data_IF_301193578953
#
_entry.id   IF_301193578953
#
_cell.length_a   1.000
_cell.length_b   1.000
_cell.length_c   1.000
_cell.angle_alpha   90.00
_cell.angle_beta   90.00
_cell.angle_gamma   90.00
#
_symmetry.space_group_name_H-M   'P 1'
#
loop_
_entity.id
_entity.type
_entity.pdbx_description
1 polymer ?
#
# COMPACT_ATOMS: atom_id res chain seq x y z
N UNK A 1 2.91 -7.81 21.07
CA UNK A 1 1.59 -9.08 21.37
C UNK A 1 1.24 -9.61 22.79
N UNK A 2 2.36 -9.98 23.01
CA UNK A 2 2.40 -10.48 24.75
C UNK A 2 2.15 -9.60 26.00
N UNK A 3 2.37 -8.17 25.94
CA UNK A 3 1.56 -7.65 27.10
C UNK A 3 -0.03 -6.90 26.74
N UNK A 4 -0.04 -6.93 25.36
CA UNK A 4 -1.49 -6.70 25.12
C UNK A 4 -2.05 -8.02 25.43
N UNK A 5 -1.20 -8.93 24.67
CA UNK A 5 -2.63 -10.01 25.80
C UNK A 5 -2.55 -10.17 27.14
N UNK A 6 -1.55 -10.09 27.82
CA UNK A 6 -1.72 -9.89 29.14
C UNK A 6 -2.94 -8.88 29.89
N UNK A 7 -2.22 -7.41 29.34
CA UNK A 7 -3.05 -6.60 30.01
C UNK A 7 -4.82 -6.78 29.17
N UNK A 8 -5.58 -7.02 28.48
CA UNK A 8 -6.19 -7.81 28.03
C UNK A 8 -7.39 -8.80 28.65
N UNK A 9 -6.39 -9.65 29.17
CA UNK A 9 -6.63 -11.64 29.56
C UNK A 9 -7.00 -10.83 30.88
N UNK A 10 -6.19 -9.75 32.24
CA UNK A 10 -6.53 -9.19 33.38
C UNK A 10 -7.87 -8.07 33.32
N UNK A 11 -7.92 -7.64 32.77
CA UNK A 11 -8.69 -6.45 32.21
C UNK A 11 -10.29 -6.67 32.18
N UNK A 12 -10.09 -7.82 31.19
CA UNK A 12 -11.46 -8.87 30.51
C UNK A 12 -12.61 -8.62 31.68
N UNK A 13 -11.93 -9.28 32.93
CA UNK A 13 -12.55 -9.03 34.43
C UNK A 13 -13.88 -8.03 34.92
N UNK A 14 -12.88 -6.60 34.33
CA UNK A 14 -13.64 -5.25 34.80
C UNK A 14 -14.19 -5.17 33.33
N UNK A 15 -14.00 -4.89 32.12
CA UNK A 15 -14.72 -4.65 31.27
C UNK A 15 -13.99 -5.67 29.71
N UNK A 16 -14.95 -6.41 29.63
CA UNK A 16 -15.16 -8.29 28.59
C UNK A 16 -15.08 -7.21 26.99
N UNK A 17 -15.94 -6.45 26.87
CA UNK A 17 -16.47 -5.75 25.93
C UNK A 17 -15.55 -4.92 25.05
N UNK A 18 -14.61 -4.45 25.87
CA UNK A 18 -13.12 -3.33 25.32
C UNK A 18 -12.83 -3.81 24.31
N UNK A 19 -12.38 -5.59 24.36
CA UNK A 19 -11.82 -6.18 23.40
C UNK A 19 -12.42 -6.10 21.97
N UNK A 20 -13.23 -6.06 21.68
CA UNK A 20 -14.61 -5.86 20.59
C UNK A 20 -14.58 -4.75 20.21
N UNK A 21 -14.61 -3.88 21.03
CA UNK A 21 -14.81 -2.11 20.71
C UNK A 21 -13.25 -1.38 20.13
N UNK A 22 -12.11 -1.94 20.32
CA UNK A 22 -10.56 -1.36 20.19
C UNK A 22 -10.09 -2.11 19.47
N UNK A 23 -9.69 -2.55 18.58
CA UNK A 23 -9.27 -3.53 17.77
C UNK A 23 -7.45 -3.40 17.51
N UNK A 24 -7.34 -2.01 17.80
CA UNK A 24 -6.09 -1.96 17.58
C UNK A 24 -5.02 -1.49 19.39
N UNK A 25 -4.07 -2.61 19.68
CA UNK A 25 -3.14 -2.68 20.87
C UNK A 25 -3.22 -1.31 21.21
N UNK A 26 -2.32 -0.35 20.78
CA UNK A 26 -1.87 0.76 21.48
C UNK A 26 -2.45 1.50 22.24
N UNK A 27 -3.84 1.84 21.32
CA UNK A 27 -5.26 2.49 21.54
C UNK A 27 -5.79 1.55 22.55
N UNK A 28 -5.95 0.66 22.75
CA UNK A 28 -6.79 -0.32 23.87
C UNK A 28 -5.89 0.29 25.31
N UNK A 29 -4.63 -0.18 25.40
CA UNK A 29 -4.00 0.06 26.27
C UNK A 29 -4.08 1.40 26.90
N UNK A 30 -3.82 2.68 26.05
CA UNK A 30 -4.06 3.47 26.48
C UNK A 30 -5.35 4.08 27.37
N UNK A 31 -6.29 3.43 26.27
CA UNK A 31 -7.59 3.64 27.19
C UNK A 31 -7.74 2.78 28.47
N UNK A 32 -7.18 1.44 28.58
CA UNK A 32 -7.54 0.84 29.75
C UNK A 32 -6.36 1.41 30.92
N UNK A 33 -5.21 2.25 30.69
CA UNK A 33 -5.00 3.49 31.39
C UNK A 33 -5.62 4.42 31.93
N UNK A 34 -6.93 4.99 31.35
CA UNK A 34 -7.23 6.49 31.74
C UNK A 34 -8.74 5.99 32.05
N UNK A 35 -9.08 4.39 32.16
CA UNK A 35 -9.92 4.17 32.53
C UNK A 35 -10.16 3.39 33.50
N UNK A 36 -9.45 2.83 33.62
CA UNK A 36 -8.84 2.27 34.92
C UNK A 36 -10.67 1.00 35.59
N UNK A 37 -10.66 1.21 37.26
CA UNK A 37 -11.68 0.44 37.85
C UNK A 37 -12.81 1.69 37.42
N UNK A 38 -12.58 3.22 37.40
CA UNK A 38 -13.77 4.39 36.83
C UNK A 38 -14.15 4.42 35.92
N UNK A 39 -15.49 3.59 35.53
CA UNK A 39 -16.01 3.25 33.92
C UNK A 39 -16.77 5.02 33.46
N UNK A 40 -16.91 5.85 34.41
CA UNK A 40 -17.51 6.91 34.02
C UNK A 40 -16.42 8.04 33.35
N UNK A 41 -15.49 7.96 33.63
CA UNK A 41 -14.20 8.71 32.96
C UNK A 41 -14.40 8.59 31.57
N UNK A 42 -15.28 7.73 31.05
CA UNK A 42 -15.76 7.86 29.14
C UNK A 42 -15.96 8.94 29.02
N UNK A 43 -17.14 9.50 29.74
CA UNK A 43 -18.02 10.43 29.02
C UNK A 43 -17.71 11.68 29.21
N UNK A 44 -16.22 12.04 30.15
CA UNK A 44 -15.57 13.89 30.42
C UNK A 44 -14.51 13.98 30.44
N UNK A 45 -13.69 13.06 29.67
CA UNK A 45 -12.20 13.09 29.86
C UNK A 45 -11.70 13.09 28.36
N UNK A 46 -10.99 14.23 28.33
CA UNK A 46 -10.54 14.96 26.99
C UNK A 46 -9.51 13.81 26.69
N UNK A 47 -8.51 12.95 27.54
CA UNK A 47 -7.70 12.17 27.03
C UNK A 47 -8.00 10.96 26.49
N UNK A 48 -9.32 10.31 26.83
CA UNK A 48 -10.13 9.58 25.63
C UNK A 48 -10.43 9.90 24.31
N UNK A 49 -10.91 11.36 24.39
CA UNK A 49 -11.30 11.62 23.21
C UNK A 49 -10.10 11.92 22.06
N UNK A 50 -8.58 12.26 21.94
CA UNK A 50 -7.58 12.03 22.08
C UNK A 50 -7.18 10.81 21.24
N UNK A 51 -7.50 9.67 21.82
CA UNK A 51 -7.60 8.33 21.53
C UNK A 51 -8.50 7.65 20.36
N UNK A 52 -9.58 7.48 21.23
CA UNK A 52 -10.57 7.11 20.42
C UNK A 52 -11.56 8.14 19.47
N UNK A 53 -12.21 7.77 18.11
CA UNK A 53 -12.99 9.04 17.66
C UNK A 53 -14.36 8.63 18.34
N UNK A 54 -15.23 9.92 18.54
CA UNK A 54 -16.54 10.41 19.08
C UNK A 54 -17.46 8.76 18.81
N UNK A 55 -17.61 8.66 17.47
CA UNK A 55 -18.33 7.13 17.48
C UNK A 55 -17.76 6.03 18.29
N UNK A 56 -16.50 5.96 18.18
CA UNK A 56 -15.94 4.75 19.69
C UNK A 56 -16.59 4.95 20.85
N UNK A 57 -16.26 6.47 20.92
CA UNK A 57 -16.61 6.54 22.60
C UNK A 57 -17.75 6.81 23.04
N UNK A 58 -18.85 7.09 22.33
CA UNK A 58 -20.23 6.74 22.48
C UNK A 58 -21.01 5.23 22.65
N UNK A 59 -20.08 4.38 21.46
CA UNK A 59 -20.33 2.97 21.95
C UNK A 59 -20.04 2.49 23.18
N UNK A 60 -18.41 2.91 23.61
CA UNK A 60 -18.03 2.34 25.26
C UNK A 60 -18.40 2.73 26.00
N UNK A 61 -19.28 3.95 26.06
CA UNK A 61 -20.14 4.95 27.20
C UNK A 61 -21.16 3.87 27.25
N UNK A 62 -21.87 3.68 26.33
CA UNK A 62 -23.38 2.82 26.57
C UNK A 62 -22.83 1.44 26.70
N UNK A 63 -21.80 0.77 26.31
CA UNK A 63 -21.45 -0.74 26.76
C UNK A 63 -21.19 -0.71 28.80
N UNK A 64 -19.86 0.67 28.79
CA UNK A 64 -19.55 0.86 30.34
C UNK A 64 -21.12 1.26 31.20
N UNK A 65 -21.49 1.37 30.79
CA UNK A 65 -23.40 1.58 31.48
C UNK A 65 -23.70 0.52 32.41
N UNK A 66 -23.87 -0.74 31.17
CA UNK A 66 -24.34 -1.30 30.92
C UNK A 66 -23.39 -2.63 31.12
N UNK A 67 -22.41 -2.86 31.76
CA UNK A 67 -21.46 -4.02 31.82
C UNK A 67 -21.47 -4.72 32.78
N UNK A 68 -21.50 -6.18 32.91
CA UNK A 68 -21.34 -7.18 33.63
C UNK A 68 -20.46 -7.39 34.65
N UNK A 69 -19.53 -7.02 33.96
CA UNK A 69 -17.66 -7.03 35.07
C UNK A 69 -18.01 -6.48 36.60
N UNK A 70 -16.67 -6.81 36.85
CA UNK A 70 -16.52 -6.49 38.37
C UNK A 70 -15.51 -5.73 38.42
N UNK A 71 -15.28 -5.12 39.71
CA UNK A 71 -14.39 -4.03 40.01
C UNK A 71 -13.20 -4.66 40.54
N UNK A 72 -11.72 -4.42 39.86
CA UNK A 72 -10.60 -4.96 39.81
C UNK A 72 -10.28 -4.69 41.37
N UNK A 73 -9.34 -5.68 41.96
CA UNK A 73 -8.76 -5.18 43.22
C UNK A 73 -7.73 -4.05 43.13
N UNK A 74 -7.09 -3.12 43.97
CA UNK A 74 -5.82 -2.10 43.58
C UNK A 74 -5.01 -2.87 43.61
N UNK A 75 -4.28 -3.87 43.77
CA UNK A 75 -3.34 -5.06 43.58
C UNK A 75 -2.96 -5.15 42.15
N UNK A 76 -4.61 -5.47 41.61
CA UNK A 76 -4.52 -5.88 40.07
C UNK A 76 -4.47 -4.92 39.26
N UNK A 77 -4.93 -3.92 39.35
CA UNK A 77 -5.06 -2.61 39.09
C UNK A 77 -3.83 -1.88 38.62
N UNK A 78 -2.94 -2.12 39.70
CA UNK A 78 -1.72 -1.17 39.49
C UNK A 78 -0.68 -2.46 38.86
N UNK A 79 -0.81 -3.62 39.13
CA UNK A 79 -0.13 -4.55 38.15
C UNK A 79 -0.27 -4.30 36.74
N UNK A 80 -1.93 -3.87 36.31
CA UNK A 80 -2.56 -3.75 34.97
C UNK A 80 -1.88 -1.94 34.43
N UNK A 81 -1.88 -1.10 35.54
CA UNK A 81 -1.11 0.14 34.95
C UNK A 81 0.41 0.29 35.05
N UNK A 82 1.71 -0.69 35.92
CA UNK A 82 2.42 -0.76 34.85
C UNK A 82 2.45 -1.58 34.53
N UNK A 83 2.08 -3.06 33.84
CA UNK A 83 1.95 -3.27 32.41
C UNK A 83 2.09 -2.50 31.42
N UNK A 84 0.90 -0.85 31.47
CA UNK A 84 0.49 -0.45 30.51
C UNK A 84 1.58 0.59 30.20
N UNK A 85 2.28 1.27 31.15
CA UNK A 85 3.43 1.90 31.14
C UNK A 85 4.38 1.48 30.81
N UNK A 86 5.19 0.47 30.69
CA UNK A 86 6.02 -0.69 30.51
C UNK A 86 5.90 -1.14 28.76
N UNK A 87 4.72 -1.11 28.27
CA UNK A 87 3.98 -0.82 27.02
C UNK A 87 4.57 0.14 26.03
N UNK A 88 3.96 1.83 27.02
CA UNK A 88 4.01 2.47 26.21
C UNK A 88 5.52 3.24 26.19
N UNK A 89 6.51 2.77 26.99
CA UNK A 89 7.73 2.93 27.07
C UNK A 89 8.44 2.23 25.98
N UNK A 90 8.00 1.31 26.05
CA UNK A 90 8.43 0.13 24.50
C UNK A 90 8.23 0.34 23.31
N UNK A 91 6.90 1.30 23.46
CA UNK A 91 6.30 2.09 22.13
C UNK A 91 6.96 3.42 21.48
N UNK A 92 7.80 3.90 22.89
CA UNK A 92 8.38 5.49 22.34
C UNK A 92 9.55 4.81 21.83
N UNK A 93 10.36 3.75 22.65
CA UNK A 93 11.94 3.13 22.52
C UNK A 93 11.80 2.72 21.27
N UNK A 94 10.63 1.93 20.40
CA UNK A 94 10.31 1.69 18.97
C UNK A 94 10.25 2.63 18.38
N UNK A 95 9.33 3.66 18.69
CA UNK A 95 9.64 4.91 17.39
C UNK A 95 11.22 5.12 18.02
N UNK A 96 11.68 5.30 18.47
CA UNK A 96 13.26 5.82 18.31
C UNK A 96 14.11 5.37 17.48
N UNK A 97 14.45 3.95 17.81
CA UNK A 97 14.92 3.05 16.52
C UNK A 97 14.47 3.38 15.36
N UNK A 98 13.35 3.63 15.27
CA UNK A 98 12.43 4.02 13.75
C UNK A 98 13.33 5.67 13.19
N UNK A 99 13.72 6.78 14.15
CA UNK A 99 13.42 7.78 13.61
C UNK A 99 15.28 7.38 13.34
N UNK A 100 15.99 6.51 14.03
CA UNK A 100 17.17 6.32 13.76
C UNK A 100 17.35 5.92 12.33
N UNK A 101 16.60 4.79 12.81
CA UNK A 101 16.96 3.82 11.34
C UNK A 101 16.49 4.39 9.94
N UNK A 102 15.32 5.74 9.98
CA UNK A 102 15.20 6.46 8.74
C UNK A 102 16.54 7.48 8.44
N UNK A 103 16.90 8.22 9.66
CA UNK A 103 18.15 9.00 9.20
C UNK A 103 19.24 8.35 8.70
N UNK A 104 19.22 6.80 8.74
CA UNK A 104 20.27 5.78 8.14
C UNK A 104 19.92 5.24 7.23
N UNK A 105 18.81 5.72 6.56
CA UNK A 105 17.96 4.59 5.75
C UNK A 105 18.55 5.33 4.19
N UNK A 106 19.06 6.32 3.76
CA UNK A 106 19.75 6.65 2.64
C UNK A 106 21.34 5.50 2.42
N UNK A 107 21.61 5.05 3.17
CA UNK A 107 22.89 4.17 3.21
C UNK A 107 22.47 2.89 3.62
N UNK A 108 21.81 2.36 4.32
CA UNK A 108 20.88 1.18 4.82
C UNK A 108 20.17 0.56 3.40
N UNK A 109 19.61 1.37 2.72
CA UNK A 109 18.38 0.94 1.63
C UNK A 109 17.98 2.17 1.11
N UNK A 110 19.19 2.42 -0.23
CA UNK A 110 18.85 4.32 -0.78
C UNK A 110 18.12 3.81 -1.91
N UNK A 111 17.87 2.51 -2.98
CA UNK A 111 16.65 2.04 -4.03
C UNK A 111 15.37 2.19 -3.25
N UNK A 112 15.10 1.57 -1.68
CA UNK A 112 14.00 1.08 -1.55
C UNK A 112 13.18 2.80 -0.62
N UNK A 113 14.37 3.93 -0.18
CA UNK A 113 14.48 4.79 0.42
C UNK A 113 13.72 5.84 -0.44
N UNK A 114 14.26 5.87 -2.13
CA UNK A 114 13.75 6.66 -3.31
C UNK A 114 12.73 6.04 -3.78
N UNK A 115 12.01 4.80 -3.20
CA UNK A 115 10.55 4.58 -4.54
C UNK A 115 9.67 4.96 -3.14
N UNK A 116 9.70 4.98 -2.05
CA UNK A 116 8.63 4.71 -0.99
C UNK A 116 8.80 5.92 0.04
N UNK A 117 10.10 6.57 0.41
CA UNK A 117 10.16 7.91 1.31
C UNK A 117 10.94 6.84 2.71
N UNK A 118 12.09 7.26 2.77
CA UNK A 118 12.27 7.42 4.57
C UNK A 118 11.97 6.39 5.68
N UNK A 119 10.59 7.44 6.23
CA UNK A 119 10.01 6.79 6.78
C UNK A 119 8.79 5.77 6.75
N UNK A 120 8.79 5.51 5.45
CA UNK A 120 7.32 3.80 4.92
C UNK A 120 8.84 2.87 4.87
N UNK A 121 10.26 3.70 4.30
CA UNK A 121 11.13 2.20 4.54
C UNK A 121 11.31 1.88 5.85
N UNK A 122 11.80 2.63 6.71
CA UNK A 122 11.57 2.50 8.14
C UNK A 122 10.63 1.14 8.76
N UNK A 123 9.43 1.93 8.43
CA UNK A 123 8.10 0.85 8.93
C UNK A 123 8.43 -0.97 8.34
N UNK A 124 8.32 -0.71 7.31
CA UNK A 124 8.30 -1.86 6.35
C UNK A 124 9.41 -2.75 6.56
N UNK A 125 10.65 -2.18 6.77
CA UNK A 125 11.57 -3.17 7.71
C UNK A 125 11.72 -3.22 8.32
N UNK A 126 10.83 -2.68 9.57
CA UNK A 126 11.05 -3.01 10.93
C UNK A 126 9.76 -3.98 11.38
N UNK A 127 8.72 -4.35 10.08
CA UNK A 127 7.71 -5.28 10.29
C UNK A 127 8.77 -6.42 9.74
N UNK A 128 9.20 -6.45 8.59
CA UNK A 128 9.84 -7.52 7.99
C UNK A 128 10.96 -8.09 8.83
N UNK A 129 11.48 -7.32 9.79
CA UNK A 129 12.38 -7.86 10.37
C UNK A 129 13.95 -7.60 9.56
N UNK A 130 14.23 -6.84 9.00
CA UNK A 130 15.14 -6.65 8.50
C UNK A 130 14.99 -6.56 7.15
N UNK A 131 16.00 -6.28 6.25
CA UNK A 131 16.49 -6.29 4.85
C UNK A 131 16.41 -7.28 4.01
N UNK A 132 17.45 -8.41 4.44
CA UNK A 132 17.19 -9.49 4.17
C UNK A 132 15.90 -10.81 4.08
N UNK A 133 14.92 -10.53 5.06
CA UNK A 133 14.04 -10.76 5.53
C UNK A 133 13.24 -9.92 4.04
N UNK A 134 12.76 -9.06 4.14
CA UNK A 134 11.72 -7.84 3.16
C UNK A 134 12.33 -8.71 1.75
N UNK A 135 13.64 -8.78 1.72
CA UNK A 135 14.31 -9.08 0.25
C UNK A 135 13.29 -10.51 -0.40
N UNK A 136 13.24 -11.66 0.89
CA UNK A 136 12.95 -13.18 0.54
C UNK A 136 11.30 -13.07 0.40
N UNK A 137 10.76 -11.52 0.81
CA UNK A 137 9.16 -11.30 1.29
C UNK A 137 8.75 -11.21 -0.37
N UNK A 138 7.19 -12.00 -0.77
CA UNK A 138 7.12 -11.37 -2.42
C UNK A 138 5.83 -10.49 -1.86
N UNK A 139 5.88 -9.75 -3.53
CA UNK A 139 5.32 -8.16 -3.48
C UNK A 139 4.08 -7.88 -2.92
N UNK A 140 3.09 -9.39 -3.19
CA UNK A 140 2.09 -9.06 -2.69
C UNK A 140 1.86 -9.58 -0.54
N UNK A 141 2.54 -9.63 -0.20
CA UNK A 141 2.78 -9.65 1.11
C UNK A 141 3.24 -7.82 1.56
N UNK A 142 4.61 -7.77 1.05
CA UNK A 142 4.97 -6.50 1.36
C UNK A 142 3.81 -5.42 1.09
N UNK A 143 2.92 -5.34 0.08
CA UNK A 143 1.62 -4.16 -0.10
C UNK A 143 0.71 -4.50 1.12
N UNK A 144 0.88 -5.68 1.97
CA UNK A 144 -0.13 -5.66 3.31
C UNK A 144 0.75 -5.81 4.66
N UNK A 145 1.78 -5.42 4.13
CA UNK A 145 2.73 -4.68 5.62
C UNK A 145 2.23 -3.63 6.39
N UNK A 146 1.73 -4.16 7.22
CA UNK A 146 1.44 -2.51 8.45
C UNK A 146 0.13 -2.57 8.33
N UNK A 147 -0.72 -3.81 7.11
CA UNK A 147 -2.23 -3.48 7.17
C UNK A 147 -3.43 -4.11 8.73
N UNK A 148 -3.61 -3.16 9.19
CA UNK A 148 -4.68 -2.78 10.72
C UNK A 148 -5.98 -3.46 9.99
N UNK A 149 -6.37 -4.76 10.79
CA UNK A 149 -7.49 -5.31 10.81
C UNK A 149 -8.82 -3.86 11.63
N UNK A 150 -9.60 -3.24 10.70
CA UNK A 150 -10.21 -2.58 11.06
C UNK A 150 -11.93 -2.87 11.12
N UNK A 151 -11.86 -3.12 12.28
CA UNK A 151 -13.55 -3.84 12.59
C UNK A 151 -14.49 -2.78 12.63
N UNK A 152 -15.52 -2.53 11.50
CA UNK A 152 -16.59 -2.63 11.42
C UNK A 152 -17.50 -1.78 12.16
N UNK A 153 -17.16 -0.83 13.50
CA UNK A 153 -17.69 -0.83 14.41
C UNK A 153 -19.05 0.60 14.48
N UNK A 154 -20.33 0.52 13.85
CA UNK A 154 -21.27 1.41 13.65
C UNK A 154 -22.05 1.02 12.48
N UNK A 155 -23.11 1.52 12.01
CA UNK A 155 -24.25 1.47 11.30
C UNK A 155 -23.73 1.67 9.68
N UNK A 156 -21.88 2.38 10.10
CA UNK A 156 -21.24 3.02 8.68
C UNK A 156 -21.50 2.26 7.58
N UNK A 157 -21.60 2.04 6.03
CA UNK A 157 -21.37 1.50 4.99
C UNK A 157 -20.07 1.97 4.32
N UNK A 158 -19.75 2.44 5.33
CA UNK A 158 -18.27 2.61 4.21
C UNK A 158 -16.74 1.80 4.37
N UNK A 159 -17.01 1.12 3.15
CA UNK A 159 -16.11 0.00 2.46
C UNK A 159 -14.66 0.40 3.29
N UNK A 160 -14.01 -0.80 4.10
CA UNK A 160 -12.77 -1.23 4.63
C UNK A 160 -11.88 -1.22 3.86
N UNK A 161 -11.35 0.00 3.40
CA UNK A 161 -10.55 -0.90 1.96
C UNK A 161 -9.67 -1.69 2.34
N UNK A 162 -9.76 -3.05 1.49
CA UNK A 162 -9.22 -4.37 1.92
C UNK A 162 -7.47 -3.90 1.53
N UNK A 163 -6.62 -4.77 1.99
CA UNK A 163 -5.13 -4.45 1.08
C UNK A 163 -4.57 -2.92 1.79
N UNK A 164 -4.76 -2.40 2.53
CA UNK A 164 -4.13 -0.93 2.93
C UNK A 164 -3.21 -1.05 3.92
N UNK A 165 -2.14 -0.89 3.38
CA UNK A 165 -0.63 -1.23 4.20
C UNK A 165 -0.03 0.06 4.27
N UNK A 166 1.14 -0.07 4.92
CA UNK A 166 1.91 1.36 4.93
C UNK A 166 2.31 2.09 3.58
N UNK A 167 2.67 0.78 2.26
CA UNK A 167 2.54 1.62 1.15
C UNK A 167 1.64 2.18 0.67
N UNK A 168 -0.04 2.15 0.84
CA UNK A 168 -0.50 2.50 0.37
C UNK A 168 -1.17 3.97 0.98
N UNK A 169 -0.47 4.04 2.03
CA UNK A 169 -0.32 5.42 2.96
C UNK A 169 0.92 6.52 2.40
N UNK A 170 1.56 5.57 1.18
CA UNK A 170 2.88 6.41 0.78
C UNK A 170 2.15 7.55 0.23
N UNK A 171 3.44 8.62 -0.01
CA UNK A 171 2.95 10.17 -1.16
C UNK A 171 2.77 9.72 -2.38
N UNK A 172 3.03 8.45 -2.64
CA UNK A 172 3.62 8.35 -4.09
C UNK A 172 2.10 7.54 -4.72
N UNK A 173 1.50 7.08 -3.71
CA UNK A 173 -0.03 6.08 -3.89
C UNK A 173 -1.05 7.24 -3.28
N UNK A 174 -0.82 8.26 -2.77
CA UNK A 174 -2.13 9.25 -1.99
C UNK A 174 -2.13 10.29 -2.74
N UNK A 175 -1.04 10.47 -3.62
CA UNK A 175 -1.03 11.86 -4.71
C UNK A 175 -2.21 11.52 -5.95
N UNK A 176 -2.43 9.66 -6.22
CA UNK A 176 -3.33 9.52 -7.37
C UNK A 176 -4.76 9.62 -6.81
N UNK A 177 -5.54 9.51 -7.71
CA UNK A 177 -7.07 9.20 -7.49
C UNK A 177 -7.35 8.11 -7.07
N UNK A 178 -8.62 8.07 -6.02
CA UNK A 178 -9.03 6.85 -5.47
C UNK A 178 -8.93 5.09 -6.06
N UNK A 179 -9.57 5.53 -7.61
CA UNK A 179 -9.50 4.71 -8.48
C UNK A 179 -8.52 3.62 -8.87
N UNK A 180 -7.28 4.57 -8.78
CA UNK A 180 -5.84 4.19 -8.97
C UNK A 180 -5.24 3.46 -7.96
N UNK A 181 -5.38 4.33 -7.26
CA UNK A 181 -4.46 3.85 -5.61
C UNK A 181 -4.16 2.56 -5.60
N UNK A 182 -5.26 1.37 -5.70
CA UNK A 182 -5.09 0.08 -5.56
C UNK A 182 -4.16 -0.72 -6.39
N UNK A 183 -4.69 0.14 -7.69
CA UNK A 183 -3.24 -0.44 -8.89
C UNK A 183 -2.09 0.01 -8.89
N UNK A 184 -1.67 1.16 -8.34
CA UNK A 184 -0.59 1.96 -7.92
C UNK A 184 0.13 1.05 -6.99
N UNK A 185 -0.44 0.54 -5.93
CA UNK A 185 0.01 -0.23 -4.62
C UNK A 185 0.60 -0.94 -4.74
N UNK A 186 -0.13 -1.79 -5.33
CA UNK A 186 0.13 -3.04 -6.59
C UNK A 186 1.80 -2.94 -7.35
N UNK A 187 1.69 -1.89 -8.08
CA UNK A 187 2.44 -2.11 -8.90
C UNK A 187 3.66 -1.27 -7.87
N UNK A 188 3.83 -0.24 -7.33
CA UNK A 188 4.97 -0.21 -6.15
C UNK A 188 5.24 -1.23 -5.41
N UNK A 189 4.48 -1.86 -4.48
CA UNK A 189 5.04 -3.01 -4.08
C UNK A 189 5.94 -3.77 -4.89
N UNK A 190 5.86 -4.21 -6.04
CA UNK A 190 6.26 -5.05 -6.50
C UNK A 190 7.89 -4.18 -7.47
N UNK A 191 7.87 -3.19 -6.94
CA UNK A 191 8.75 -2.03 -7.59
C UNK A 191 9.70 -2.33 -6.21
N UNK A 192 9.12 -1.97 -5.04
CA UNK A 192 9.82 -2.19 -3.63
C UNK A 192 10.38 -3.47 -3.70
N UNK A 193 9.84 -4.76 -3.47
CA UNK A 193 10.62 -5.86 -3.77
C UNK A 193 11.49 -6.15 -4.57
N UNK A 194 11.73 -5.57 -5.72
CA UNK A 194 13.06 -5.46 -6.25
C UNK A 194 14.22 -5.11 -5.26
N UNK A 195 13.79 -3.87 -5.49
CA UNK A 195 14.48 -2.29 -4.99
C UNK A 195 15.51 -3.07 -3.37
N UNK A 196 14.82 -3.67 -2.85
CA UNK A 196 14.25 -4.69 -2.17
C UNK A 196 15.46 -5.38 -1.66
N UNK A 197 15.68 -6.40 -2.81
CA UNK A 197 16.46 -7.52 -3.41
C UNK A 197 18.08 -6.69 -3.89
N UNK A 198 17.70 -5.64 -4.37
CA UNK A 198 18.93 -5.36 -4.63
C UNK A 198 20.05 -4.48 -3.75
N UNK A 199 18.76 -3.75 -2.97
CA UNK A 199 19.87 -3.39 -1.43
C UNK A 199 20.67 -4.12 -0.65
N UNK A 200 19.52 -5.35 -0.44
CA UNK A 200 19.96 -6.72 0.71
C UNK A 200 21.09 -7.17 0.14
N UNK A 201 21.76 -7.11 -1.12
CA UNK A 201 22.92 -7.38 -2.05
C UNK A 201 23.74 -6.38 -2.11
N UNK A 202 23.92 -5.30 -1.76
CA UNK A 202 24.55 -3.97 -1.95
C UNK A 202 24.95 -3.87 -3.11
N UNK A 203 24.82 -4.30 -4.66
CA UNK A 203 25.10 -4.54 -5.29
C UNK A 203 25.21 -2.85 -6.52
N UNK A 204 24.48 -2.04 -6.17
CA UNK A 204 24.30 -0.74 -6.46
C UNK A 204 23.81 0.61 -5.70
N UNK A 205 24.59 1.39 -4.89
CA UNK A 205 24.08 2.06 -4.14
C UNK A 205 24.11 3.53 -5.01
N UNK A 206 24.29 3.54 -6.10
CA UNK A 206 23.56 4.62 -7.45
C UNK A 206 22.21 5.10 -7.59
N UNK A 207 21.49 4.21 -6.77
CA UNK A 207 19.94 4.67 -7.34
C UNK A 207 19.40 4.57 -8.59
N UNK A 208 20.47 4.13 -9.59
CA UNK A 208 19.90 3.96 -10.63
C UNK A 208 19.09 2.41 -11.29
N UNK A 209 19.37 1.95 -10.06
CA UNK A 209 18.67 0.65 -10.60
C UNK A 209 17.14 0.11 -10.66
N UNK A 210 16.60 1.71 -10.64
CA UNK A 210 14.91 1.71 -10.85
C UNK A 210 14.86 0.75 -12.67
N UNK A 211 15.15 -0.87 -12.49
CA UNK A 211 15.52 -1.47 -14.16
C UNK A 211 13.73 -0.87 -14.21
N UNK A 212 13.38 -0.64 -15.88
CA UNK A 212 12.25 -0.96 -16.30
C UNK A 212 11.37 -2.43 -16.27
N UNK A 213 10.18 -1.89 -15.70
CA UNK A 213 9.69 -3.41 -15.99
C UNK A 213 9.87 -3.86 -17.35
N UNK A 214 10.00 -5.36 -17.70
CA UNK A 214 9.65 -6.23 -18.85
C UNK A 214 8.60 -5.81 -19.85
N UNK A 215 7.46 -4.67 -19.37
CA UNK A 215 6.17 -3.71 -19.88
C UNK A 215 7.12 -2.83 -20.42
N UNK A 216 7.85 -1.98 -19.82
CA UNK A 216 8.08 -1.18 -20.18
C UNK A 216 9.36 -1.12 -21.26
N UNK A 217 10.19 -1.97 -21.63
CA UNK A 217 10.98 -2.25 -22.53
C UNK A 217 10.16 -2.54 -23.21
N UNK A 218 9.12 -3.75 -23.55
CA UNK A 218 8.35 -3.53 -24.45
C UNK A 218 7.91 -2.48 -25.06
N UNK A 219 7.08 -1.63 -24.71
CA UNK A 219 6.23 0.26 -24.41
C UNK A 219 7.65 0.86 -24.80
N UNK A 220 8.84 0.52 -24.80
CA UNK A 220 9.88 1.34 -25.43
C UNK A 220 9.94 0.70 -26.75
N UNK A 221 9.96 -0.22 -26.71
CA UNK A 221 10.14 -1.16 -28.05
C UNK A 221 9.01 -0.56 -29.05
N UNK A 222 8.22 -0.47 -28.59
CA UNK A 222 6.30 -0.02 -29.03
C UNK A 222 6.38 1.36 -29.77
N UNK A 223 6.94 2.64 -28.35
CA UNK A 223 6.82 3.78 -28.94
C UNK A 223 8.09 3.90 -29.30
N UNK A 224 9.29 3.35 -29.49
CA UNK A 224 10.64 3.78 -30.35
C UNK A 224 10.81 3.57 -31.88
N UNK A 225 11.14 4.34 -32.77
CA UNK A 225 11.32 4.65 -34.27
C UNK A 225 11.53 2.97 -34.48
N UNK A 226 10.40 2.29 -35.35
CA UNK A 226 10.59 1.22 -35.57
C UNK A 226 11.75 0.90 -36.47
N UNK A 227 12.65 -0.01 -37.15
CA UNK A 227 13.82 -0.03 -37.76
C UNK A 227 12.80 0.29 -39.45
N UNK A 228 11.84 0.01 -39.99
CA UNK A 228 10.83 0.44 -40.79
C UNK A 228 11.37 1.68 -40.99
N UNK A 229 10.33 2.43 -39.99
CA UNK A 229 10.86 3.81 -39.93
C UNK A 229 12.06 4.55 -39.67
N UNK A 230 13.04 4.36 -38.97
CA UNK A 230 14.41 4.53 -39.12
C UNK A 230 14.70 4.23 -40.72
N UNK A 231 14.61 3.13 -41.70
CA UNK A 231 14.58 3.03 -42.64
C UNK A 231 13.97 3.90 -43.92
N UNK A 232 12.70 4.44 -43.45
CA UNK A 232 12.17 5.42 -44.25
C UNK A 232 12.91 7.12 -43.85
N UNK A 233 13.03 7.04 -42.78
CA UNK A 233 13.48 8.43 -42.69
C UNK A 233 15.48 8.54 -43.23
N UNK A 234 15.40 7.67 -43.90
CA UNK A 234 16.64 7.71 -44.81
C UNK A 234 16.83 8.06 -46.24
N UNK A 235 17.15 9.41 -46.63
CA UNK A 235 16.77 9.97 -48.02
C UNK A 235 18.41 9.60 -48.10
N UNK A 236 17.53 9.47 -49.68
CA UNK A 236 19.20 8.84 -50.84
C UNK A 236 19.19 10.30 -51.58
N UNK A 237 20.69 10.94 -51.36
CA UNK A 237 21.51 12.12 -51.87
C UNK A 237 21.08 12.37 -53.64
N UNK A 238 20.26 12.72 -54.04
CA UNK A 238 20.31 13.03 -55.61
C UNK A 238 19.22 12.02 -56.42
N UNK A 239 18.17 11.46 -55.95
CA UNK A 239 16.83 11.09 -56.27
C UNK A 239 15.53 11.61 -55.41
N UNK A 240 14.94 12.21 -57.02
CA UNK A 240 13.63 12.95 -56.45
C UNK A 240 12.83 11.53 -55.98
N UNK A 241 12.13 11.45 -54.72
CA UNK A 241 11.69 10.58 -54.28
C UNK A 241 9.98 11.00 -54.67
N UNK A 242 9.07 9.78 -55.41
CA UNK A 242 8.03 9.55 -55.96
C UNK A 242 7.30 10.11 -54.56
N UNK A 243 6.34 11.29 -53.98
CA UNK A 243 5.56 11.82 -53.95
C UNK A 243 4.10 10.97 -53.37
N UNK A 244 3.86 10.51 -52.82
CA UNK A 244 2.11 9.51 -53.01
C UNK A 244 1.13 10.86 -52.79
N UNK A 245 0.72 11.48 -53.65
CA UNK A 245 -0.67 12.55 -53.77
C UNK A 245 -1.92 11.85 -52.50
N UNK A 246 -1.59 12.50 -51.60
CA UNK A 246 -2.76 12.70 -50.72
C UNK A 246 -3.04 13.59 -50.26
N UNK A 247 -4.41 14.49 -50.24
CA UNK A 247 -4.20 15.74 -49.41
C UNK A 247 -4.21 15.96 -48.04
N UNK A 248 -3.51 15.26 -47.61
CA UNK A 248 -2.86 16.94 -46.41
C UNK A 248 -1.45 16.52 -45.91
N UNK A 249 -0.55 16.06 -45.76
CA UNK A 249 0.61 15.62 -45.41
C UNK A 249 1.60 14.79 -46.17
N UNK A 250 2.62 15.20 -47.19
CA UNK A 250 2.97 14.06 -48.14
C UNK A 250 4.24 13.29 -46.99
N UNK A 251 4.05 12.26 -47.33
CA UNK A 251 4.77 11.01 -46.47
C UNK A 251 5.41 10.19 -48.14
N UNK A 252 7.19 10.23 -47.78
CA UNK A 252 7.76 9.64 -48.60
C UNK A 252 8.14 8.39 -47.90
N UNK A 253 8.23 7.43 -49.05
CA UNK A 253 8.02 5.76 -48.68
C UNK A 253 9.32 5.40 -48.48
N UNK A 254 10.36 6.59 -48.80
CA UNK A 254 11.90 6.30 -49.15
C UNK A 254 12.06 4.75 -49.96
N UNK A 255 12.95 3.74 -49.23
CA UNK A 255 12.77 2.73 -49.74
C UNK A 255 11.07 1.85 -49.94
N UNK A 256 10.86 2.15 -49.39
CA UNK A 256 9.37 0.82 -48.74
C UNK A 256 8.54 0.56 -50.07
N UNK A 257 8.22 1.49 -51.15
CA UNK A 257 7.36 1.71 -52.27
C UNK A 257 7.38 0.57 -53.50
N UNK A 258 8.34 -0.10 -53.28
CA UNK A 258 8.44 -0.93 -54.94
C UNK A 258 7.49 -2.10 -55.04
N UNK A 259 6.25 -2.61 -54.56
CA UNK A 259 5.48 -3.85 -55.13
C UNK A 259 4.01 -3.29 -54.61
N UNK A 260 3.43 -3.80 -56.07
CA UNK A 260 2.06 -2.97 -56.54
C UNK A 260 0.75 -4.00 -56.06
N UNK A 261 -0.69 -3.14 -56.43
CA UNK A 261 -1.73 -3.10 -55.75
C UNK A 261 -2.67 -4.22 -56.03
N UNK A 262 -3.82 -4.91 -55.30
CA UNK A 262 -5.01 -5.62 -56.31
C UNK A 262 -6.11 -5.90 -55.01
N UNK A 263 -7.65 -5.31 -55.65
CA UNK A 263 -8.44 -5.65 -54.68
C UNK A 263 -9.37 -6.35 -53.84
N UNK A 264 -9.80 -6.03 -52.81
CA UNK A 264 -10.90 -7.50 -52.36
C UNK A 264 -12.26 -7.20 -52.70
N UNK A 265 -12.53 -8.39 -52.21
CA UNK A 265 -13.83 -8.79 -52.86
C UNK A 265 -14.86 -9.03 -51.69
N UNK A 266 -15.84 -8.10 -51.85
CA UNK A 266 -17.06 -8.13 -50.68
C UNK A 266 -17.07 -8.85 -49.98
N UNK A 267 -17.92 -9.16 -49.06
CA UNK A 267 -18.05 -10.06 -47.71
C UNK A 267 -19.62 -10.70 -47.74
N UNK A 268 -19.51 -11.96 -47.30
CA UNK A 268 -20.68 -12.92 -47.21
C UNK A 268 -20.70 -12.32 -45.30
N UNK A 269 -22.10 -12.41 -45.03
CA UNK A 269 -22.42 -12.03 -43.62
C UNK A 269 -22.52 -13.56 -42.61
N UNK A 270 -21.09 -13.29 -42.21
CA UNK A 270 -20.52 -14.14 -41.42
C UNK A 270 -21.48 -14.59 -39.80
N UNK A 271 -21.86 -16.38 -39.80
CA UNK A 271 -22.71 -16.44 -38.54
C UNK A 271 -22.03 -16.06 -37.65
N UNK A 272 -20.59 -16.09 -37.10
CA UNK A 272 -19.93 -15.14 -35.84
C UNK A 272 -20.95 -13.55 -35.71
N UNK A 273 -21.71 -13.47 -36.29
CA UNK A 273 -21.81 -12.01 -36.25
C UNK A 273 -23.66 -12.62 -34.90
N UNK A 274 -23.93 -13.36 -34.42
CA UNK A 274 -24.87 -14.00 -33.41
C UNK A 274 -24.42 -13.46 -32.12
N UNK A 275 -24.99 -12.64 -31.63
CA UNK A 275 -24.53 -12.36 -30.36
C UNK A 275 -24.57 -13.24 -29.54
N UNK A 276 -23.46 -13.21 -28.92
CA UNK A 276 -22.81 -14.46 -27.94
C UNK A 276 -22.79 -13.38 -26.55
N UNK A 277 -23.52 -14.31 -25.67
CA UNK A 277 -23.28 -13.31 -24.36
C UNK A 277 -21.58 -13.78 -23.67
N UNK A 278 -21.02 -12.69 -23.53
CA UNK A 278 -19.35 -12.48 -23.12
C UNK A 278 -19.43 -13.46 -22.32
N UNK A 279 -17.53 -14.35 -22.32
CA UNK A 279 -17.61 -14.82 -21.13
C UNK A 279 -17.44 -14.35 -20.04
N UNK A 280 -17.47 -12.95 -19.77
CA UNK A 280 -17.54 -12.39 -18.89
C UNK A 280 -18.94 -12.69 -17.85
N UNK A 281 -19.61 -12.66 -18.44
CA UNK A 281 -20.93 -12.94 -18.10
C UNK A 281 -22.20 -14.59 -18.80
N UNK A 282 -21.45 -15.03 -18.94
CA UNK A 282 -21.10 -16.78 -18.77
C UNK A 282 -20.71 -17.31 -17.62
#
# INVERSE_FOLDING_TARGET
>A
DIIHKFIRDNYSKRFPELESLVPNALDYIRTVKELGNSLDKCKNNENVQQILTNATIMVVSVTASTTQGQQLTEEELERIEEACDMALELNQAKHRIYEYVESRMSFIAPNLSIIIGASTAAKIMGIAGGLTNLSKMPACNIMLLGAQRKTLSGFSSTSVLPHTGYIYHSDIVQSLPPDLRRKAARLVSAKCTLAARVDSFHESQDGKVVLPPPRYRKMKERLGLTEIRKQANRMSFGEIEEDAYQEDLGFSLGHLGKAGSGRVRQTQVNEATKARISKTLQ
#
